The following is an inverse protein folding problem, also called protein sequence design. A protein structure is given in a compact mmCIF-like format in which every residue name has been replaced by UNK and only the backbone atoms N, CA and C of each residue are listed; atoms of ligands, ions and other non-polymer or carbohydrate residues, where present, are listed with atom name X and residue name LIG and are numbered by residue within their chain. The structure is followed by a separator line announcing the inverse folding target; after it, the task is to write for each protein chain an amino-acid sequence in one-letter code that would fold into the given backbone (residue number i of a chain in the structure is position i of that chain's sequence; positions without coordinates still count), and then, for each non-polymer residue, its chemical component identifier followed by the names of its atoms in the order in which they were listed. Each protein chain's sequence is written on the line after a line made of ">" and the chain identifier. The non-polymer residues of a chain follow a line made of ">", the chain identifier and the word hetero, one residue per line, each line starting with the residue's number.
data_IF_684650341272
#
_entry.id   IF_684650341272
#
_cell.length_a   1.000
_cell.length_b   1.000
_cell.length_c   1.000
_cell.angle_alpha   90.00
_cell.angle_beta   90.00
_cell.angle_gamma   90.00
#
_symmetry.space_group_name_H-M   'P 1'
#
loop_
_entity.id
_entity.type
_entity.pdbx_description
1 polymer ?
#
# COMPACT_ATOMS: atom_id res chain seq x y z
N UNK A 1 -2.70 8.92 -50.33
CA UNK A 1 -1.80 8.43 -49.46
C UNK A 1 -2.31 8.92 -48.23
N UNK A 2 -3.24 8.25 -47.17
CA UNK A 2 -3.47 8.49 -46.02
C UNK A 2 -2.38 7.93 -45.33
N UNK A 3 -1.60 8.40 -44.40
CA UNK A 3 -0.45 8.14 -43.48
C UNK A 3 -1.14 7.55 -42.18
N UNK A 4 -1.55 6.17 -42.20
CA UNK A 4 -1.64 5.80 -40.66
C UNK A 4 -0.58 6.46 -39.65
N UNK A 5 -1.16 7.66 -39.43
CA UNK A 5 -0.44 8.14 -38.23
C UNK A 5 -0.34 6.94 -36.97
N UNK A 6 0.64 6.66 -36.66
CA UNK A 6 0.37 5.45 -35.74
C UNK A 6 0.34 6.35 -34.30
N UNK A 7 -0.87 6.10 -34.02
CA UNK A 7 -1.46 7.00 -32.45
C UNK A 7 -0.80 7.09 -31.68
N UNK A 8 0.05 7.81 -30.99
CA UNK A 8 1.07 7.56 -29.99
C UNK A 8 -0.15 6.73 -28.77
N UNK A 9 1.02 5.81 -28.38
CA UNK A 9 0.54 5.04 -27.23
C UNK A 9 1.69 5.03 -26.28
N UNK A 10 0.71 5.13 -24.62
CA UNK A 10 1.91 5.07 -23.36
C UNK A 10 2.53 3.63 -23.90
N UNK A 11 2.08 2.44 -23.97
CA UNK A 11 2.35 1.38 -24.13
C UNK A 11 3.98 1.41 -24.98
N UNK A 12 3.85 1.68 -25.77
CA UNK A 12 4.84 1.77 -26.68
C UNK A 12 6.18 3.04 -26.01
N UNK A 13 5.45 4.20 -25.00
CA UNK A 13 6.56 4.82 -24.70
C UNK A 13 7.10 4.23 -23.19
N UNK A 14 6.37 3.08 -22.89
CA UNK A 14 6.70 2.45 -21.44
C UNK A 14 7.95 2.12 -21.46
N UNK A 15 8.97 1.26 -22.32
CA UNK A 15 10.05 0.84 -22.62
C UNK A 15 11.24 1.86 -21.96
N UNK A 16 10.81 3.41 -23.07
CA UNK A 16 11.91 4.20 -23.09
C UNK A 16 11.43 4.69 -21.41
N UNK A 17 9.97 5.09 -21.16
CA UNK A 17 9.90 5.63 -19.77
C UNK A 17 10.99 5.14 -18.15
N UNK A 18 10.50 3.95 -18.30
CA UNK A 18 11.73 2.45 -17.21
C UNK A 18 12.96 3.12 -18.14
N UNK A 19 13.54 2.94 -18.60
CA UNK A 19 14.98 3.35 -18.81
C UNK A 19 15.47 5.04 -18.07
N UNK A 20 14.81 5.76 -18.65
CA UNK A 20 14.52 6.91 -17.79
C UNK A 20 14.43 6.70 -16.64
N UNK A 21 13.56 6.04 -15.67
CA UNK A 21 14.17 5.72 -14.51
C UNK A 21 15.47 5.11 -14.14
N UNK A 22 15.75 3.92 -14.87
CA UNK A 22 16.70 3.71 -14.39
C UNK A 22 17.96 4.17 -14.39
N UNK A 23 18.19 5.04 -15.11
CA UNK A 23 18.84 6.35 -15.65
C UNK A 23 19.18 7.53 -15.08
N UNK A 24 18.36 7.28 -14.02
CA UNK A 24 17.70 8.49 -12.74
C UNK A 24 18.05 9.82 -13.98
N UNK A 25 17.21 9.53 -14.95
CA UNK A 25 17.26 10.87 -16.39
C UNK A 25 15.55 11.65 -15.84
N UNK A 26 15.22 12.82 -15.35
CA UNK A 26 14.39 13.36 -14.82
C UNK A 26 13.86 14.23 -16.21
N UNK A 27 14.56 14.84 -16.88
CA UNK A 27 14.93 15.32 -17.92
C UNK A 27 13.79 14.94 -19.31
N UNK A 28 14.99 13.64 -19.62
CA UNK A 28 14.04 12.69 -20.40
C UNK A 28 12.68 11.97 -19.87
N UNK A 29 12.81 11.69 -18.53
CA UNK A 29 11.26 11.18 -18.57
C UNK A 29 10.21 12.36 -18.41
N UNK A 30 10.81 13.35 -18.50
CA UNK A 30 8.93 14.38 -18.58
C UNK A 30 9.33 14.21 -20.15
N UNK A 31 10.28 14.89 -20.70
CA UNK A 31 9.65 14.73 -21.96
C UNK A 31 9.54 13.49 -22.60
N UNK A 32 9.14 12.43 -22.24
CA UNK A 32 8.45 11.23 -22.90
C UNK A 32 6.91 11.57 -22.70
N UNK A 33 6.33 12.02 -21.52
CA UNK A 33 5.65 12.38 -21.09
C UNK A 33 4.90 13.96 -21.76
N UNK A 34 5.79 14.41 -22.10
CA UNK A 34 5.56 15.65 -22.87
C UNK A 34 4.88 15.49 -23.89
N UNK A 35 5.89 14.33 -25.22
CA UNK A 35 5.87 13.98 -25.77
C UNK A 35 4.35 13.48 -26.41
N UNK A 36 3.77 12.22 -25.45
CA UNK A 36 2.55 11.82 -25.25
C UNK A 36 1.70 12.89 -25.63
N UNK A 37 1.21 13.96 -24.58
CA UNK A 37 0.41 14.58 -24.37
C UNK A 37 0.47 15.79 -25.99
N UNK A 38 1.81 16.12 -26.38
CA UNK A 38 1.46 16.74 -27.37
C UNK A 38 1.24 16.13 -28.72
N UNK A 39 1.32 14.69 -28.42
CA UNK A 39 0.72 13.90 -29.49
C UNK A 39 -1.02 13.84 -29.32
N UNK A 40 -1.89 14.13 -28.49
CA UNK A 40 -2.86 14.23 -28.12
C UNK A 40 -3.89 13.26 -27.06
N UNK A 41 -2.40 12.64 -26.71
CA UNK A 41 -2.99 11.19 -25.59
C UNK A 41 -3.57 12.04 -24.53
N UNK A 42 -4.51 11.60 -24.13
CA UNK A 42 -5.23 12.61 -22.58
C UNK A 42 -4.07 11.84 -21.44
N UNK A 43 -4.55 13.35 -20.52
CA UNK A 43 -3.62 13.75 -19.78
C UNK A 43 -4.00 12.21 -18.59
N UNK A 44 -5.44 11.69 -18.12
CA UNK A 44 -5.62 10.39 -17.69
C UNK A 44 -5.35 9.02 -17.85
N UNK A 45 -4.63 8.61 -19.45
CA UNK A 45 -3.76 7.90 -20.27
C UNK A 45 -2.35 7.74 -19.63
N UNK A 46 -1.72 9.00 -19.87
CA UNK A 46 -0.16 9.29 -19.49
C UNK A 46 -0.55 8.65 -18.39
N UNK A 47 -1.27 9.48 -16.82
CA UNK A 47 -0.96 8.94 -15.64
C UNK A 47 -1.22 7.44 -15.53
N UNK A 48 -2.21 6.71 -16.11
CA UNK A 48 -2.45 5.22 -15.74
C UNK A 48 -2.18 4.30 -16.63
N UNK A 49 -1.57 4.71 -17.67
CA UNK A 49 -1.04 3.70 -19.27
C UNK A 49 0.56 3.57 -19.25
N UNK A 50 0.86 4.72 -18.22
CA UNK A 50 2.52 4.96 -18.29
C UNK A 50 3.44 5.11 -17.07
N UNK A 51 2.76 5.68 -16.23
CA UNK A 51 3.66 6.18 -14.80
C UNK A 51 2.83 5.04 -13.32
N UNK A 52 1.62 5.02 -13.62
CA UNK A 52 1.35 3.72 -12.95
C UNK A 52 1.50 2.37 -13.06
N UNK A 53 1.91 1.75 -14.29
CA UNK A 53 2.48 0.59 -14.57
C UNK A 53 3.89 0.86 -14.70
N UNK A 54 4.59 2.27 -14.57
CA UNK A 54 6.03 1.78 -14.73
C UNK A 54 6.57 1.98 -13.03
N UNK A 55 5.94 2.34 -12.44
CA UNK A 55 5.96 2.19 -10.68
C UNK A 55 5.47 1.10 -10.14
N UNK A 56 4.84 0.03 -10.90
CA UNK A 56 4.61 -1.18 -10.44
C UNK A 56 5.80 -2.15 -10.90
N UNK A 57 6.54 -2.00 -11.72
CA UNK A 57 7.47 -2.63 -12.17
C UNK A 57 8.60 -2.33 -11.39
N UNK A 58 9.26 -1.03 -10.74
CA UNK A 58 10.09 -0.58 -10.51
C UNK A 58 9.76 -0.64 -8.91
N UNK A 59 8.57 -1.22 -8.23
CA UNK A 59 8.46 -2.31 -6.74
C UNK A 59 8.84 -3.14 -7.66
N UNK A 60 8.40 -4.39 -8.30
CA UNK A 60 9.00 -5.48 -8.56
C UNK A 60 10.14 -5.85 -9.02
N UNK A 61 11.06 -4.99 -9.68
CA UNK A 61 12.51 -4.86 -9.82
C UNK A 61 13.33 -4.40 -8.16
N UNK A 62 12.77 -3.47 -7.53
CA UNK A 62 13.10 -3.93 -5.88
C UNK A 62 12.56 -5.20 -5.33
N UNK A 63 11.65 -5.75 -5.53
CA UNK A 63 11.11 -6.91 -4.80
C UNK A 63 12.71 -8.08 -5.22
N UNK A 64 12.41 -8.42 -6.27
CA UNK A 64 13.67 -9.16 -7.02
C UNK A 64 15.19 -8.97 -6.64
N UNK A 65 15.58 -7.58 -5.86
CA UNK A 65 16.53 -7.37 -5.80
C UNK A 65 17.79 -6.81 -6.91
N UNK A 66 17.17 -6.21 -8.10
CA UNK A 66 17.77 -6.19 -8.90
C UNK A 66 17.40 -4.29 -8.84
N UNK A 67 16.54 -3.98 -8.17
CA UNK A 67 17.08 -2.09 -7.79
C UNK A 67 17.28 -2.11 -6.34
N UNK A 68 18.10 -1.51 -5.93
CA UNK A 68 18.21 -0.65 -4.53
C UNK A 68 17.42 -0.09 -4.19
N UNK A 69 17.00 -0.05 -2.81
CA UNK A 69 16.04 1.12 -2.27
C UNK A 69 16.59 2.73 -2.87
N UNK A 70 17.78 2.70 -2.89
CA UNK A 70 18.37 4.36 -3.62
C UNK A 70 17.56 4.66 -4.90
N UNK A 71 17.51 3.35 -5.42
CA UNK A 71 16.80 3.27 -7.43
C UNK A 71 15.53 3.19 -7.32
N UNK A 72 14.58 2.32 -6.34
CA UNK A 72 13.00 2.99 -6.33
C UNK A 72 12.65 4.44 -5.64
N UNK A 73 13.64 4.64 -4.37
CA UNK A 73 13.10 6.21 -3.85
C UNK A 73 13.32 7.11 -4.96
N UNK A 74 14.44 6.93 -6.10
CA UNK A 74 14.97 8.04 -7.27
C UNK A 74 13.75 8.09 -8.15
N UNK A 75 13.47 6.74 -8.57
CA UNK A 75 12.29 6.64 -9.69
C UNK A 75 11.17 7.06 -9.28
N UNK A 76 10.99 6.98 -8.12
CA UNK A 76 9.69 7.20 -7.90
C UNK A 76 9.37 8.65 -7.43
N UNK A 77 10.51 9.59 -7.02
CA UNK A 77 10.64 11.05 -7.35
C UNK A 77 10.48 11.35 -8.29
N UNK A 78 11.57 10.56 -9.34
CA UNK A 78 11.13 11.03 -11.30
C UNK A 78 9.64 10.59 -11.21
N UNK A 79 9.08 10.16 -10.74
CA UNK A 79 7.40 9.97 -11.74
C UNK A 79 6.77 10.64 -10.86
N UNK A 80 7.19 11.34 -9.45
CA UNK A 80 6.14 12.74 -8.46
C UNK A 80 6.58 13.87 -9.68
N UNK A 81 7.76 14.01 -9.94
CA UNK A 81 8.09 15.25 -11.47
C UNK A 81 7.22 15.19 -12.64
N UNK A 82 6.95 13.77 -13.47
CA UNK A 82 6.32 13.52 -14.26
C UNK A 82 4.82 13.88 -14.20
N UNK A 83 4.41 13.52 -12.89
CA UNK A 83 2.70 13.46 -12.54
C UNK A 83 2.31 15.36 -12.67
N UNK A 84 3.78 16.32 -11.62
CA UNK A 84 3.05 17.20 -11.99
C UNK A 84 3.55 17.79 -13.18
N UNK A 85 4.28 17.59 -13.96
CA UNK A 85 4.20 18.10 -15.35
C UNK A 85 2.96 17.96 -16.10
N UNK A 86 2.91 16.24 -15.84
CA UNK A 86 1.62 16.19 -16.39
C UNK A 86 0.31 17.23 -16.31
N UNK A 87 0.27 17.44 -14.60
CA UNK A 87 -0.68 18.23 -13.95
C UNK A 87 -0.55 19.71 -14.65
N UNK A 88 0.50 20.25 -14.89
CA UNK A 88 0.54 21.34 -15.49
C UNK A 88 -0.08 21.46 -17.19
N UNK A 89 0.26 20.73 -17.50
CA UNK A 89 -0.33 20.89 -18.35
C UNK A 89 -1.44 20.84 -19.07
N UNK A 90 -2.48 20.05 -18.51
CA UNK A 90 -4.01 19.89 -18.39
C UNK A 90 -4.20 20.55 -17.09
N UNK A 91 -4.78 21.65 -17.09
CA UNK A 91 -5.11 22.46 -15.60
C UNK A 91 -6.89 22.96 -16.07
N UNK A 92 -7.43 22.19 -16.00
CA UNK A 92 -9.57 22.23 -15.80
C UNK A 92 -9.89 23.00 -14.74
N UNK A 93 -10.43 24.10 -14.75
CA UNK A 93 -11.27 24.82 -13.72
C UNK A 93 -12.37 23.40 -13.36
N UNK A 94 -12.41 23.44 -11.75
CA UNK A 94 -13.11 22.49 -11.48
C UNK A 94 -14.90 23.17 -11.01
N UNK A 95 -15.11 22.36 -12.11
CA UNK A 95 -16.76 22.14 -11.59
C UNK A 95 -17.66 21.61 -10.97
N UNK A 96 -16.72 20.87 -9.76
CA UNK A 96 -17.78 19.93 -8.59
C UNK A 96 -17.19 20.66 -7.54
N UNK A 97 -17.89 19.69 -6.55
CA UNK A 97 -17.02 19.96 -5.06
C UNK A 97 -16.01 19.53 -5.06
N UNK A 98 -15.26 19.55 -3.54
CA UNK A 98 -14.20 19.65 -2.91
C UNK A 98 -14.18 17.96 -2.37
N UNK A 99 -13.46 17.63 -2.75
CA UNK A 99 -12.36 16.01 -2.63
C UNK A 99 -10.95 16.42 -1.60
N UNK A 100 -11.20 15.98 -0.49
CA UNK A 100 -10.00 15.51 0.30
C UNK A 100 -9.47 13.88 -0.13
N UNK A 101 -8.20 13.87 -0.42
CA UNK A 101 -7.21 12.71 -0.40
C UNK A 101 -6.14 12.91 0.26
N UNK A 102 -5.89 11.68 0.50
CA UNK A 102 -4.80 11.77 1.17
C UNK A 102 -4.02 10.21 1.89
N UNK A 103 -2.98 9.74 2.23
CA UNK A 103 -2.66 8.31 2.35
C UNK A 103 -2.99 8.61 3.92
N UNK A 104 -3.31 7.06 4.67
CA UNK A 104 -3.77 6.98 5.76
C UNK A 104 -2.24 6.60 6.94
N UNK A 105 -3.35 7.39 8.44
CA UNK A 105 -1.89 7.13 9.25
C UNK A 105 -0.85 5.85 9.33
N UNK A 106 -0.05 6.91 9.31
CA UNK A 106 1.33 5.53 9.31
C UNK A 106 1.52 5.29 7.69
N UNK A 107 1.00 5.71 6.67
CA UNK A 107 1.00 5.03 5.14
C UNK A 107 1.53 6.08 4.51
N UNK A 108 2.77 5.58 4.03
CA UNK A 108 3.86 6.68 3.29
C UNK A 108 4.04 6.34 1.76
N UNK A 109 3.08 5.38 0.68
CA UNK A 109 3.17 5.35 -0.08
C UNK A 109 1.95 6.32 -0.80
N UNK A 110 2.84 7.40 -1.18
CA UNK A 110 1.76 9.00 -1.80
C UNK A 110 1.54 8.41 -3.03
N UNK A 111 2.19 8.16 -4.08
CA UNK A 111 1.96 8.45 -5.50
C UNK A 111 0.87 7.68 -5.95
N UNK A 112 0.61 6.23 -5.32
CA UNK A 112 -0.90 6.02 -5.92
C UNK A 112 -2.09 7.12 -5.31
N UNK A 113 -2.04 7.62 -4.42
CA UNK A 113 -2.99 8.53 -3.95
C UNK A 113 -3.13 10.07 -4.93
N UNK A 114 -1.87 10.04 -4.70
CA UNK A 114 -1.54 11.21 -5.86
C UNK A 114 -2.30 11.43 -7.48
N UNK A 115 -1.75 10.00 -7.90
CA UNK A 115 -2.71 9.78 -9.14
C UNK A 115 -4.16 10.21 -9.01
N UNK A 116 -4.96 9.64 -8.14
CA UNK A 116 -6.32 9.53 -7.73
C UNK A 116 -6.38 10.53 -7.95
N UNK A 117 -5.56 11.76 -6.80
CA UNK A 117 -5.98 13.15 -7.19
C UNK A 117 -5.86 13.42 -8.48
N UNK A 118 -5.04 13.47 -8.90
CA UNK A 118 -4.75 14.23 -10.37
C UNK A 118 -6.37 13.62 -11.36
N UNK A 119 -6.61 12.50 -11.59
CA UNK A 119 -7.74 11.80 -11.79
C UNK A 119 -8.95 12.34 -11.97
N UNK A 120 -9.29 12.55 -10.56
CA UNK A 120 -10.11 13.15 -9.83
C UNK A 120 -10.16 15.01 -10.19
N UNK A 121 -9.17 15.65 -10.25
CA UNK A 121 -9.13 16.95 -10.56
C UNK A 121 -9.31 17.02 -12.39
N UNK A 122 -8.93 15.94 -13.38
CA UNK A 122 -8.88 16.21 -14.25
C UNK A 122 -10.76 15.86 -14.72
N UNK A 123 -11.55 14.98 -13.86
CA UNK A 123 -12.94 15.17 -13.66
C UNK A 123 -13.56 15.36 -13.20
N UNK A 124 -12.70 17.25 -12.45
CA UNK A 124 -13.29 18.89 -12.81
C UNK A 124 -13.92 18.24 -11.01
N UNK A 125 -13.39 17.79 -10.18
CA UNK A 125 -13.45 17.98 -8.85
C UNK A 125 -12.16 19.32 -7.85
N UNK A 126 -12.69 19.90 -7.31
CA UNK A 126 -11.70 20.40 -6.78
C UNK A 126 -10.82 19.56 -5.85
N UNK A 127 -9.24 19.61 -5.99
CA UNK A 127 -9.09 18.43 -5.26
C UNK A 127 -8.23 19.04 -4.39
N UNK A 128 -7.97 18.49 -2.69
CA UNK A 128 -7.22 18.64 -1.82
C UNK A 128 -5.99 17.72 -1.69
N UNK A 129 -4.99 17.58 -1.96
CA UNK A 129 -3.84 16.08 -1.44
C UNK A 129 -3.33 16.73 -0.43
N UNK A 130 -3.48 15.92 0.76
CA UNK A 130 -2.59 16.18 2.21
C UNK A 130 -1.57 15.51 2.04
N UNK A 131 -1.12 14.40 1.40
CA UNK A 131 0.37 13.66 0.70
C UNK A 131 -0.20 12.34 2.22
N UNK A 132 1.42 12.20 2.73
CA UNK A 132 1.22 10.55 3.65
C UNK A 132 0.80 10.73 4.48
N UNK A 133 0.92 10.10 5.37
CA UNK A 133 1.10 9.69 7.00
C UNK A 133 -0.23 10.80 7.51
N UNK A 134 -1.32 11.19 6.87
CA UNK A 134 -2.12 12.10 7.89
C UNK A 134 -2.73 11.69 8.95
N UNK A 135 -2.54 12.21 10.13
CA UNK A 135 -3.46 11.71 11.62
C UNK A 135 -5.13 11.90 11.27
N UNK A 136 -5.44 11.05 12.03
CA UNK A 136 -6.73 11.02 12.16
C UNK A 136 -7.83 12.44 12.16
N UNK A 137 -6.68 12.81 13.76
CA UNK A 137 -7.73 14.06 14.19
C UNK A 137 -7.21 15.40 13.46
N UNK A 138 -6.24 15.12 12.78
CA UNK A 138 -6.14 16.36 11.71
C UNK A 138 -6.85 16.40 10.77
N UNK A 139 -7.09 14.98 9.87
CA UNK A 139 -7.87 15.36 8.60
C UNK A 139 -9.12 15.71 9.02
N UNK A 140 -10.11 15.23 10.48
CA UNK A 140 -11.38 15.66 10.32
C UNK A 140 -11.23 16.84 10.70
N UNK A 141 -10.30 17.46 11.04
CA UNK A 141 -10.47 19.14 11.76
C UNK A 141 -10.46 19.88 10.34
N UNK A 142 -9.56 19.28 9.42
CA UNK A 142 -9.27 19.67 8.08
C UNK A 142 -10.49 19.59 7.01
N UNK A 143 -11.06 18.36 7.25
CA UNK A 143 -12.64 18.22 6.34
C UNK A 143 -13.60 19.12 6.40
N UNK A 144 -13.94 19.37 7.56
CA UNK A 144 -14.65 20.60 8.22
C UNK A 144 -14.59 21.56 8.17
N UNK A 145 -12.93 22.62 8.09
CA UNK A 145 -12.71 23.35 7.51
C UNK A 145 -12.78 24.09 6.14
N UNK A 146 -12.99 22.66 5.44
CA UNK A 146 -13.11 22.88 4.31
C UNK A 146 -14.26 22.72 3.30
N UNK A 147 -15.02 21.91 3.96
CA UNK A 147 -16.32 21.56 3.64
C UNK A 147 -16.45 20.61 2.12
N UNK A 148 -15.39 19.56 3.01
CA UNK A 148 -14.85 18.73 1.92
C UNK A 148 -16.37 17.70 1.76
N UNK A 149 -16.62 17.60 0.44
CA UNK A 149 -17.65 16.68 -0.13
C UNK A 149 -17.42 15.55 -0.14
N UNK A 150 -16.36 14.42 -0.17
CA UNK A 150 -15.94 13.17 0.24
C UNK A 150 -14.44 14.06 0.65
N UNK A 151 -13.59 12.19 1.58
CA UNK A 151 -12.70 12.05 1.73
C UNK A 151 -12.02 10.65 1.02
N UNK A 152 -11.50 10.74 0.03
CA UNK A 152 -10.42 9.69 -0.36
C UNK A 152 -9.34 8.70 0.10
N UNK A 153 -9.02 8.16 0.68
CA UNK A 153 -7.92 7.52 1.69
C UNK A 153 -7.67 6.32 1.02
N UNK A 154 -5.94 6.68 1.03
CA UNK A 154 -5.22 5.51 0.35
C UNK A 154 -4.65 4.59 1.48
N UNK A 155 -4.85 3.37 1.49
CA UNK A 155 -3.86 2.55 2.11
C UNK A 155 -2.71 1.39 1.09
N UNK A 156 -1.66 1.23 1.29
CA UNK A 156 -1.05 0.14 0.43
C UNK A 156 -0.76 -0.96 1.53
N UNK A 157 -0.76 -1.20 2.59
CA UNK A 157 -0.24 -1.72 3.65
C UNK A 157 -1.17 -2.32 4.10
N UNK A 158 -1.60 -4.11 4.39
CA UNK A 158 -2.64 -4.12 5.39
C UNK A 158 -2.40 -4.50 6.83
N UNK A 159 -1.22 -4.65 7.07
CA UNK A 159 -1.32 -4.11 8.39
C UNK A 159 -1.78 -2.97 9.19
N UNK A 160 -2.01 -1.52 8.47
CA UNK A 160 -2.23 -0.55 8.77
C UNK A 160 -4.10 -0.55 8.62
N UNK A 161 -4.86 -1.81 8.42
CA UNK A 161 -6.35 -1.83 8.57
C UNK A 161 -7.29 -1.00 9.63
N UNK A 162 -6.06 -1.75 10.89
CA UNK A 162 -6.72 -1.44 12.38
C UNK A 162 -6.35 0.60 11.76
N UNK A 163 -5.74 0.80 11.88
CA UNK A 163 -5.33 2.60 12.11
C UNK A 163 -6.52 2.54 11.22
N UNK A 164 -6.68 2.52 9.94
CA UNK A 164 -7.20 2.61 8.58
C UNK A 164 -9.21 2.74 9.23
N UNK A 165 -9.37 1.73 9.92
CA UNK A 165 -10.88 1.39 10.64
C UNK A 165 -11.08 2.95 11.33
N UNK A 166 -9.95 3.06 11.98
CA UNK A 166 -10.34 3.91 13.71
C UNK A 166 -10.22 5.34 12.73
N UNK A 167 -9.38 5.52 11.38
CA UNK A 167 -9.53 7.04 10.75
C UNK A 167 -10.84 6.79 9.87
N UNK A 168 -11.55 5.78 9.33
CA UNK A 168 -12.65 5.47 8.44
C UNK A 168 -13.96 6.11 9.76
N UNK A 169 -14.01 5.47 11.00
CA UNK A 169 -14.64 5.89 12.11
C UNK A 169 -14.90 7.36 12.62
N UNK A 170 -13.29 8.17 12.63
CA UNK A 170 -13.55 9.32 12.69
C UNK A 170 -13.80 10.70 11.57
N UNK A 171 -14.08 9.85 10.51
CA UNK A 171 -14.62 11.12 9.31
C UNK A 171 -16.20 10.57 9.35
N UNK A 172 -16.23 9.36 9.59
CA UNK A 172 -18.08 9.04 9.64
C UNK A 172 -18.70 9.86 10.88
N UNK A 173 -18.24 10.04 11.99
CA UNK A 173 -18.72 10.75 12.90
C UNK A 173 -18.65 12.21 12.84
N UNK A 174 -17.51 12.22 11.75
CA UNK A 174 -17.97 13.87 11.08
C UNK A 174 -19.07 14.23 10.22
N UNK A 175 -20.27 13.09 9.65
CA UNK A 175 -20.71 13.59 8.42
C UNK A 175 -20.02 13.40 7.30
N UNK A 176 -18.68 13.24 6.82
CA UNK A 176 -17.70 13.12 5.68
C UNK A 176 -18.09 11.57 5.12
N UNK A 177 -18.92 11.41 4.29
CA UNK A 177 -18.20 10.58 3.24
C UNK A 177 -17.13 10.10 3.15
N UNK A 178 -16.65 8.76 3.04
CA UNK A 178 -15.48 8.02 3.23
C UNK A 178 -15.37 7.11 1.66
N UNK A 179 -14.26 7.57 0.67
CA UNK A 179 -14.24 5.92 -0.02
C UNK A 179 -12.64 5.65 0.13
N UNK A 180 -12.59 4.47 0.04
CA UNK A 180 -10.68 4.11 0.30
C UNK A 180 -10.79 2.95 -0.97
N UNK A 181 -9.46 2.94 -1.23
CA UNK A 181 -8.58 2.52 -2.21
C UNK A 181 -7.09 2.18 -2.05
N UNK A 182 -6.68 1.31 -2.44
CA UNK A 182 -5.33 0.58 -2.65
C UNK A 182 -5.07 -0.62 -2.34
N UNK A 183 -4.40 -1.41 -2.28
CA UNK A 183 -4.10 -2.76 -2.05
C UNK A 183 -3.86 -3.16 -0.61
N UNK A 184 -4.07 -2.25 0.20
CA UNK A 184 -3.89 -2.35 1.36
C UNK A 184 -5.17 -3.33 2.14
N UNK A 185 -6.33 -2.68 1.29
CA UNK A 185 -7.40 -3.84 1.37
C UNK A 185 -8.04 -4.86 0.49
N UNK A 186 -6.85 -5.13 0.33
CA UNK A 186 -7.10 -7.17 -0.57
C UNK A 186 -7.49 -6.18 -1.82
N UNK A 187 -6.99 -7.15 -3.09
CA UNK A 187 -6.84 -7.03 -4.49
C UNK A 187 -8.50 -6.67 -5.06
N UNK A 188 -9.17 -6.97 -4.07
CA UNK A 188 -10.99 -7.73 -4.54
C UNK A 188 -11.63 -6.70 -3.40
N UNK A 189 -11.02 -5.77 -2.82
CA UNK A 189 -11.48 -4.86 -1.53
C UNK A 189 -12.06 -5.76 -0.15
N UNK A 190 -12.02 -7.12 -0.42
CA UNK A 190 -12.56 -7.74 0.77
C UNK A 190 -12.82 -7.06 2.20
N UNK A 191 -11.39 -6.98 2.36
CA UNK A 191 -11.00 -5.85 4.07
C UNK A 191 -12.18 -5.38 4.17
N UNK A 192 -11.97 -4.25 2.98
CA UNK A 192 -13.00 -3.27 3.00
C UNK A 192 -14.48 -3.17 2.82
N UNK A 193 -15.09 -4.24 2.71
CA UNK A 193 -16.32 -5.17 2.92
C UNK A 193 -16.52 -5.32 4.26
N UNK A 194 -15.59 -6.38 4.98
CA UNK A 194 -15.30 -6.22 6.47
C UNK A 194 -15.36 -5.04 7.22
N UNK A 195 -14.96 -3.91 7.10
CA UNK A 195 -14.68 -2.52 7.48
C UNK A 195 -15.78 -2.07 7.00
N UNK A 196 -16.51 -1.99 6.41
CA UNK A 196 -18.36 -1.43 5.79
C UNK A 196 -17.98 -0.13 5.27
N UNK A 197 -17.06 0.02 4.49
CA UNK A 197 -16.71 1.07 3.68
C UNK A 197 -16.79 0.94 2.21
N UNK A 198 -17.02 1.89 1.40
CA UNK A 198 -16.73 1.99 0.29
C UNK A 198 -15.40 1.45 -0.60
N UNK A 199 -15.21 1.05 -1.50
CA UNK A 199 -13.72 1.12 -2.01
C UNK A 199 -13.38 1.07 -3.55
N UNK A 200 -12.59 1.53 -3.72
CA UNK A 200 -12.24 1.82 -5.40
C UNK A 200 -10.85 0.80 -5.53
N UNK A 201 -10.65 0.00 -6.88
CA UNK A 201 -9.86 -0.55 -7.08
C UNK A 201 -9.04 -0.21 -7.53
N UNK A 202 -9.56 1.40 -8.34
CA UNK A 202 -9.06 2.16 -9.16
C UNK A 202 -8.84 3.56 -9.28
N UNK A 203 -8.48 4.27 -9.94
CA UNK A 203 -8.78 6.26 -9.87
C UNK A 203 -9.96 6.35 -10.34
N UNK A 204 -10.49 5.67 -11.66
CA UNK A 204 -11.26 6.21 -12.60
C UNK A 204 -12.59 5.53 -11.81
N UNK A 205 -12.78 4.59 -10.67
CA UNK A 205 -13.96 3.79 -10.05
C UNK A 205 -14.21 4.81 -8.71
N UNK A 206 -12.67 5.06 -8.34
CA UNK A 206 -13.36 6.25 -7.44
C UNK A 206 -13.68 7.12 -7.69
N UNK A 207 -13.53 7.96 -8.95
CA UNK A 207 -14.41 9.00 -9.42
C UNK A 207 -16.05 9.19 -9.70
N UNK A 208 -16.29 7.91 -9.90
CA UNK A 208 -17.56 7.38 -10.07
C UNK A 208 -18.00 7.12 -8.69
N UNK A 209 -17.41 6.66 -7.67
CA UNK A 209 -18.09 6.30 -6.61
C UNK A 209 -18.23 7.81 -5.84
N UNK A 210 -17.34 8.63 -6.01
CA UNK A 210 -17.54 9.80 -5.36
C UNK A 210 -18.44 10.72 -5.81
N UNK A 211 -18.61 10.66 -6.88
CA UNK A 211 -19.96 11.17 -7.97
C UNK A 211 -21.31 10.74 -7.55
N UNK A 212 -21.66 9.32 -6.39
CA UNK A 212 -22.67 8.94 -6.18
C UNK A 212 -22.96 8.98 -4.97
N UNK A 213 -23.42 9.90 -4.10
CA UNK A 213 -23.22 10.02 -2.81
C UNK A 213 -24.23 8.75 -2.20
N UNK A 214 -25.03 8.73 -2.90
CA UNK A 214 -26.08 6.92 -2.51
C UNK A 214 -24.74 5.77 -1.87
N UNK A 215 -23.93 5.89 -3.20
CA UNK A 215 -23.48 4.43 -3.34
C UNK A 215 -22.47 4.75 -1.63
N UNK A 216 -21.95 6.01 -1.74
CA UNK A 216 -20.78 6.06 -0.74
C UNK A 216 -21.57 5.80 0.85
N UNK A 217 -22.88 5.78 0.83
CA UNK A 217 -23.42 5.71 2.15
C UNK A 217 -24.63 4.75 1.90
N UNK A 218 -24.29 3.90 0.92
CA UNK A 218 -25.09 2.67 1.09
C UNK A 218 -24.16 1.43 1.54
N UNK A 219 -23.42 1.28 2.65
CA UNK A 219 -22.15 0.31 2.58
C UNK A 219 -23.22 -0.06 4.29
N UNK A 220 -23.40 -1.46 4.38
CA UNK A 220 -23.70 -2.45 5.66
C UNK A 220 -22.36 -1.67 6.75
N UNK A 221 -22.47 -1.74 8.35
CA UNK A 221 -21.68 -1.57 8.93
C UNK A 221 -20.83 -2.48 9.37
N UNK A 222 -19.35 -1.82 9.65
CA UNK A 222 -18.06 -3.21 10.04
C UNK A 222 -18.87 -4.43 10.82
N UNK A 223 -18.44 -5.82 10.78
CA UNK A 223 -19.07 -6.52 11.97
C UNK A 223 -17.55 -7.02 12.20
N UNK A 224 -17.48 -6.63 13.26
CA UNK A 224 -15.88 -6.94 14.43
C UNK A 224 -16.32 -7.75 15.52
N UNK A 225 -17.31 -8.69 15.31
CA UNK A 225 -17.93 -9.44 17.21
C UNK A 225 -16.62 -10.17 17.77
N UNK A 226 -15.85 -10.31 16.24
CA UNK A 226 -14.78 -11.66 17.11
C UNK A 226 -13.95 -10.67 17.76
N UNK A 227 -13.67 -9.27 17.39
CA UNK A 227 -12.29 -9.14 18.13
C UNK A 227 -12.71 -8.48 20.00
N UNK A 228 -14.36 -9.44 20.38
CA UNK A 228 -14.69 -9.31 21.63
C UNK A 228 -13.50 -10.42 22.67
N UNK A 229 -12.99 -11.26 21.68
CA UNK A 229 -11.78 -12.21 22.39
C UNK A 229 -10.56 -11.49 23.02
N UNK A 230 -10.55 -10.35 22.72
CA UNK A 230 -8.76 -9.99 22.80
C UNK A 230 -8.16 -9.59 22.47
N UNK A 231 -7.52 -11.23 21.64
CA UNK A 231 -6.89 -11.66 20.82
C UNK A 231 -5.93 -10.42 20.16
N UNK A 232 -6.59 -9.88 19.57
CA UNK A 232 -5.93 -8.71 18.65
C UNK A 232 -5.41 -7.28 19.62
N UNK A 233 -6.50 -7.07 20.98
CA UNK A 233 -5.96 -6.42 21.67
C UNK A 233 -4.54 -6.87 22.15
N UNK A 234 -4.55 -7.78 23.02
CA UNK A 234 -3.23 -8.37 23.95
C UNK A 234 -2.18 -8.61 22.44
N UNK A 235 -2.31 -9.05 21.95
CA UNK A 235 -1.19 -8.54 20.34
C UNK A 235 -1.10 -6.94 20.31
N UNK A 236 -1.86 -6.34 20.21
CA UNK A 236 -1.43 -4.96 19.86
C UNK A 236 -0.65 -4.21 21.06
N UNK A 237 -0.90 -5.07 22.77
CA UNK A 237 -0.20 -4.55 23.68
C UNK A 237 1.54 -5.02 23.72
N UNK A 238 1.38 -6.16 23.52
CA UNK A 238 2.51 -7.72 23.61
C UNK A 238 3.58 -6.90 21.99
N UNK A 239 3.31 -5.71 21.43
CA UNK A 239 3.89 -5.86 20.43
C UNK A 239 5.58 -5.96 20.67
N UNK A 240 6.07 -4.72 21.45
CA UNK A 240 7.60 -4.73 21.71
C UNK A 240 8.08 -6.16 22.53
N UNK A 241 7.26 -6.57 23.49
CA UNK A 241 8.07 -7.42 24.46
C UNK A 241 8.16 -8.87 22.86
N UNK A 242 6.89 -9.15 21.90
CA UNK A 242 7.30 -10.67 21.05
C UNK A 242 8.48 -10.16 20.10
N UNK A 243 8.49 -8.29 19.57
CA UNK A 243 10.00 -8.27 18.78
C UNK A 243 11.34 -8.68 19.89
N UNK A 244 11.28 -7.98 20.82
CA UNK A 244 12.18 -7.98 21.39
C UNK A 244 12.80 -9.32 22.14
N UNK A 245 11.92 -10.36 22.36
CA UNK A 245 11.40 -11.60 22.57
C UNK A 245 12.35 -12.70 21.45
N UNK A 246 11.92 -12.05 19.93
CA UNK A 246 11.94 -12.94 18.76
C UNK A 246 13.74 -12.40 18.92
N UNK A 247 14.04 -11.22 18.82
CA UNK A 247 15.17 -10.56 18.73
C UNK A 247 16.62 -11.66 19.38
N UNK A 248 15.71 -12.25 20.48
CA UNK A 248 16.68 -12.40 21.56
C UNK A 248 17.00 -14.12 21.12
N UNK A 249 15.85 -14.63 21.10
CA UNK A 249 16.17 -16.06 20.29
C UNK A 249 16.83 -16.39 18.99
N UNK A 250 17.05 -15.20 18.34
CA UNK A 250 17.58 -15.44 16.93
C UNK A 250 19.28 -14.86 17.49
N UNK A 251 19.04 -14.16 18.06
CA UNK A 251 20.36 -13.54 19.00
C UNK A 251 21.38 -15.11 19.46
N UNK A 252 20.41 -16.14 20.24
CA UNK A 252 20.67 -17.28 20.97
C UNK A 252 21.32 -18.34 20.00
N UNK A 253 20.25 -18.34 18.95
CA UNK A 253 19.98 -19.78 18.19
C UNK A 253 20.79 -19.73 16.63
N UNK A 254 20.96 -18.43 16.34
CA UNK A 254 21.59 -18.05 14.67
C UNK A 254 22.75 -17.31 14.96
N UNK A 255 24.16 -18.33 14.62
CA UNK A 255 25.06 -17.64 15.47
C UNK A 255 25.75 -16.38 14.48
N UNK A 256 25.22 -16.35 13.45
CA UNK A 256 25.60 -15.37 12.55
C UNK A 256 24.79 -14.26 12.37
N UNK A 257 23.53 -13.70 13.82
CA UNK A 257 22.99 -13.03 13.96
C UNK A 257 23.95 -11.97 15.40
N UNK A 258 24.51 -12.68 15.70
CA UNK A 258 25.58 -12.20 16.61
C UNK A 258 26.45 -11.48 16.16
N UNK A 259 26.93 -11.09 14.79
CA UNK A 259 27.36 -10.57 14.22
C UNK A 259 27.12 -9.54 13.06
N UNK A 260 25.85 -8.92 13.35
CA UNK A 260 25.37 -8.35 12.79
C UNK A 260 25.71 -6.84 13.02
N UNK A 261 25.53 -6.18 12.03
CA UNK A 261 25.94 -4.89 12.27
C UNK A 261 24.62 -3.36 13.03
N UNK A 262 24.90 -2.67 13.35
CA UNK A 262 23.58 -2.10 13.72
C UNK A 262 22.30 -1.79 12.74
N UNK A 263 22.44 -1.44 11.56
CA UNK A 263 21.92 -1.34 10.25
C UNK A 263 21.38 -2.91 10.14
N UNK A 264 21.92 -3.63 9.90
CA UNK A 264 21.18 -5.14 9.66
C UNK A 264 20.29 -5.54 11.23
N UNK A 265 21.02 -5.08 12.36
CA UNK A 265 19.67 -5.35 13.45
C UNK A 265 18.79 -4.50 13.80
N UNK A 266 18.59 -2.83 12.86
CA UNK A 266 17.40 -2.59 12.33
C UNK A 266 16.35 -3.00 11.30
N UNK A 267 17.14 -3.26 10.21
CA UNK A 267 16.07 -4.14 9.51
C UNK A 267 15.43 -5.11 9.88
N UNK A 268 16.29 -6.44 10.46
CA UNK A 268 15.79 -7.37 11.82
C UNK A 268 14.87 -6.90 12.60
N UNK A 269 14.95 -6.45 12.98
CA UNK A 269 14.05 -5.42 14.16
C UNK A 269 12.65 -5.33 13.41
N UNK A 270 12.81 -4.24 12.08
CA UNK A 270 11.78 -3.94 11.35
C UNK A 270 10.71 -5.21 10.86
N UNK A 271 11.72 -6.16 10.11
CA UNK A 271 11.06 -7.23 9.73
C UNK A 271 10.25 -8.47 10.48
N UNK A 272 10.82 -8.46 11.89
CA UNK A 272 10.20 -9.03 13.11
C UNK A 272 8.77 -8.05 13.65
N UNK A 273 9.17 -6.95 13.69
CA UNK A 273 7.93 -6.21 14.07
C UNK A 273 6.56 -5.79 12.87
N UNK A 274 6.83 -6.20 11.36
CA UNK A 274 6.32 -6.48 10.17
C UNK A 274 5.13 -7.91 10.65
N UNK A 275 6.03 -8.76 11.06
CA UNK A 275 5.60 -10.32 11.21
C UNK A 275 3.87 -10.41 12.53
N UNK A 276 4.28 -8.96 13.38
CA UNK A 276 3.74 -9.39 14.90
C UNK A 276 2.47 -8.23 13.84
N UNK A 277 2.85 -7.07 13.05
CA UNK A 277 1.90 -5.93 12.37
C UNK A 277 0.79 -6.88 11.52
N UNK A 278 1.48 -7.81 10.50
CA UNK A 278 0.57 -8.50 9.87
C UNK A 278 -0.49 -9.85 10.46
N UNK A 279 0.30 -10.17 11.47
CA UNK A 279 -0.58 -10.96 12.23
C UNK A 279 -1.98 -10.27 13.02
N UNK A 280 -1.60 -9.29 13.91
CA UNK A 280 -2.37 -8.23 14.52
C UNK A 280 -3.24 -7.45 13.29
N UNK A 281 -3.41 -7.43 11.81
CA UNK A 281 -4.19 -7.18 11.20
C UNK A 281 -5.11 -8.12 10.96
N UNK A 282 -4.51 -9.69 10.52
CA UNK A 282 -5.27 -10.40 10.30
C UNK A 282 -6.32 -10.74 11.55
N UNK A 283 -5.69 -10.97 12.84
CA UNK A 283 -6.73 -11.12 13.77
C UNK A 283 -7.74 -10.00 13.23
N UNK A 284 -7.28 -9.05 13.13
CA UNK A 284 -8.37 -7.17 13.45
C UNK A 284 -9.65 -7.54 12.11
N UNK A 285 -9.31 -8.41 10.99
CA UNK A 285 -10.17 -8.95 10.04
C UNK A 285 -10.88 -10.24 10.17
N UNK A 286 -10.77 -10.51 11.04
CA UNK A 286 -10.35 -12.29 10.78
C UNK A 286 -9.97 -13.37 9.75
N UNK A 287 -8.91 -12.68 9.09
CA UNK A 287 -9.15 -13.32 8.05
C UNK A 287 -7.31 -13.98 7.86
N UNK A 288 -6.88 -14.96 8.08
CA UNK A 288 -5.46 -15.99 7.90
C UNK A 288 -4.94 -15.48 7.08
N UNK A 289 -5.78 -15.29 5.56
CA UNK A 289 -5.08 -15.44 4.40
C UNK A 289 -4.32 -14.02 3.87
N UNK A 290 -4.43 -12.88 4.99
CA UNK A 290 -3.87 -11.75 5.35
C UNK A 290 -2.62 -12.13 6.00
N UNK A 291 -2.50 -12.83 6.52
CA UNK A 291 -1.09 -13.05 7.12
C UNK A 291 -0.16 -14.18 6.27
N UNK A 292 -0.94 -15.03 5.90
CA UNK A 292 -0.24 -16.08 4.95
C UNK A 292 0.33 -15.67 3.36
N UNK A 293 -0.55 -14.58 3.05
CA UNK A 293 -0.09 -14.18 1.89
C UNK A 293 0.64 -12.75 2.29
N UNK A 294 1.28 -11.93 3.16
CA UNK A 294 2.88 -11.71 3.55
C UNK A 294 3.58 -12.38 3.77
N UNK A 295 3.53 -13.63 4.65
CA UNK A 295 4.87 -14.61 5.01
C UNK A 295 5.35 -14.94 3.48
N UNK A 296 4.24 -15.84 2.60
CA UNK A 296 4.93 -15.98 1.01
C UNK A 296 5.68 -14.89 0.63
N UNK A 297 4.74 -13.66 0.62
CA UNK A 297 5.77 -12.37 -0.04
C UNK A 297 7.12 -12.58 0.55
N UNK A 298 7.02 -12.15 2.01
CA UNK A 298 8.16 -11.84 3.29
C UNK A 298 9.60 -13.25 2.38
N UNK A 299 9.30 -14.42 2.71
CA UNK A 299 10.12 -15.13 2.21
C UNK A 299 10.93 -14.64 0.89
N UNK A 300 9.46 -14.82 -0.39
CA UNK A 300 10.25 -14.36 -1.70
C UNK A 300 11.66 -13.35 -1.41
N UNK A 301 11.15 -11.99 -0.55
CA UNK A 301 11.89 -10.91 -0.21
C UNK A 301 13.08 -11.60 0.12
N UNK A 302 13.08 -11.95 1.36
CA UNK A 302 14.23 -12.54 2.05
C UNK A 302 15.15 -13.46 0.73
N UNK A 303 14.46 -14.42 0.46
CA UNK A 303 15.05 -15.46 -0.21
C UNK A 303 15.86 -14.45 -1.50
N UNK A 304 15.32 -13.27 -2.13
CA UNK A 304 16.10 -12.59 -2.82
C UNK A 304 17.21 -12.04 -2.67
N UNK A 305 17.36 -11.54 -1.29
CA UNK A 305 18.31 -10.98 -0.86
C UNK A 305 19.35 -12.15 0.06
N UNK A 306 19.22 -13.09 -0.41
CA UNK A 306 19.97 -14.49 0.53
C UNK A 306 19.98 -14.88 1.63
N UNK A 307 18.43 -14.50 2.15
CA UNK A 307 18.16 -15.22 3.66
C UNK A 307 17.21 -16.30 3.25
N UNK A 308 17.77 -17.25 3.76
CA UNK A 308 17.21 -18.65 3.85
C UNK A 308 15.34 -18.09 4.30
N UNK A 309 14.78 -18.86 3.81
CA UNK A 309 13.68 -19.30 4.12
C UNK A 309 12.90 -19.94 5.54
N UNK A 310 14.04 -20.84 5.90
CA UNK A 310 13.94 -21.34 7.41
C UNK A 310 14.53 -20.38 8.15
N UNK A 311 14.97 -18.76 7.97
CA UNK A 311 14.48 -18.05 9.33
C UNK A 311 13.47 -17.62 9.37
N UNK A 312 12.31 -17.66 8.76
CA UNK A 312 11.17 -17.28 8.73
C UNK A 312 10.10 -18.22 9.73
N UNK A 313 10.36 -19.02 9.15
CA UNK A 313 10.03 -20.57 10.03
C UNK A 313 10.33 -20.23 11.63
N UNK A 314 11.95 -20.46 11.82
CA UNK A 314 11.90 -19.92 13.35
C UNK A 314 11.24 -18.87 14.09
N UNK A 315 11.24 -17.67 13.42
CA UNK A 315 10.54 -16.49 14.13
C UNK A 315 9.03 -17.10 14.30
N UNK A 316 7.96 -17.52 13.07
CA UNK A 316 6.90 -18.26 13.54
C UNK A 316 7.06 -19.17 14.78
N UNK A 317 7.58 -20.12 14.64
CA UNK A 317 7.53 -21.10 15.77
C UNK A 317 7.79 -20.59 17.09
N UNK A 318 8.77 -19.11 17.08
CA UNK A 318 8.84 -18.49 18.19
C UNK A 318 7.64 -17.85 18.53
N UNK A 319 7.20 -17.10 17.68
CA UNK A 319 5.47 -16.11 18.34
C UNK A 319 4.51 -17.36 18.75
N UNK A 320 4.77 -18.71 17.69
CA UNK A 320 3.31 -19.66 18.58
C UNK A 320 3.46 -20.01 19.81
N UNK A 321 4.37 -20.01 20.40
CA UNK A 321 4.84 -20.50 22.13
C UNK A 321 4.60 -19.34 22.22
N UNK A 322 5.01 -18.05 22.01
CA UNK A 322 4.63 -16.94 23.02
C UNK A 322 3.12 -16.57 23.08
N UNK A 323 2.18 -16.70 22.19
CA UNK A 323 0.91 -16.73 21.80
C UNK A 323 0.03 -18.24 21.77
N UNK A 324 0.34 -19.15 22.68
CA UNK A 324 -0.11 -20.51 22.84
C UNK A 324 -1.50 -20.41 23.44
N UNK A 325 -1.97 -19.12 23.99
CA UNK A 325 -3.03 -19.23 24.93
C UNK A 325 -4.09 -18.26 24.04
N UNK A 326 -3.85 -17.82 22.83
CA UNK A 326 -4.39 -17.42 21.33
C UNK A 326 -4.94 -18.07 20.32
N UNK A 327 -5.66 -19.01 20.48
CA UNK A 327 -6.28 -19.78 19.41
C UNK A 327 -6.31 -19.56 17.90
N UNK A 328 -6.48 -18.41 17.85
CA UNK A 328 -6.58 -17.84 16.20
C UNK A 328 -4.95 -17.39 15.97
N UNK A 329 -4.46 -16.43 16.86
CA UNK A 329 -3.36 -16.35 16.69
C UNK A 329 -2.77 -17.60 16.37
N UNK A 330 -2.69 -18.94 17.26
CA UNK A 330 -1.82 -19.73 16.70
C UNK A 330 -2.07 -20.63 15.66
N UNK A 331 -3.38 -20.73 15.22
CA UNK A 331 -4.40 -21.50 13.83
C UNK A 331 -3.73 -20.80 13.06
N UNK A 332 -3.49 -18.97 13.07
CA UNK A 332 -2.76 -18.13 11.53
C UNK A 332 -1.24 -18.25 11.40
N UNK A 333 -0.23 -18.81 12.77
CA UNK A 333 0.88 -19.21 12.65
C UNK A 333 1.17 -20.35 12.19
N UNK A 334 0.03 -21.19 12.82
CA UNK A 334 0.51 -22.86 12.26
C UNK A 334 -0.23 -22.71 10.63
N UNK A 335 -0.83 -22.22 10.14
CA UNK A 335 -1.29 -22.33 8.35
C UNK A 335 0.19 -21.95 7.71
N UNK A 336 0.63 -20.49 8.55
CA UNK A 336 2.34 -20.08 7.95
C UNK A 336 3.11 -20.70 7.80
N UNK A 337 3.56 -21.33 9.37
CA UNK A 337 4.72 -22.45 9.03
C UNK A 337 4.58 -23.87 8.35
N UNK A 338 3.17 -23.99 8.11
CA UNK A 338 2.60 -24.89 6.83
C UNK A 338 3.23 -24.49 5.62
N UNK A 339 3.23 -23.39 5.13
CA UNK A 339 3.19 -22.94 4.29
C UNK A 339 4.91 -22.61 3.55
N UNK A 340 5.53 -21.89 4.97
CA UNK A 340 6.88 -21.87 4.67
C UNK A 340 7.84 -23.58 4.57
N UNK A 341 7.04 -24.04 5.30
CA UNK A 341 7.69 -25.59 5.38
C UNK A 341 7.07 -26.28 3.66
N UNK A 342 6.06 -25.68 3.09
CA UNK A 342 6.32 -26.22 1.48
C UNK A 342 7.21 -25.75 0.62
N UNK A 343 7.87 -24.29 0.94
CA UNK A 343 8.25 -23.35 0.37
C UNK A 343 10.07 -24.03 0.29
N UNK A 344 9.91 -24.35 1.25
CA UNK A 344 11.32 -24.97 1.80
C UNK A 344 11.64 -26.42 1.25
N UNK A 345 10.44 -27.00 0.69
CA UNK A 345 10.71 -28.82 0.35
C UNK A 345 10.82 -28.65 -1.58
N UNK A 346 10.64 -27.44 -2.04
CA UNK A 346 10.58 -27.12 -3.62
C UNK A 346 12.25 -26.98 -3.94
N UNK A 347 12.78 -28.13 -4.79
CA UNK A 347 13.97 -28.12 -5.49
C UNK A 347 14.15 -26.51 -5.79
N UNK A 348 15.07 -25.71 -5.48
CA UNK A 348 15.73 -24.32 -6.18
C UNK A 348 15.75 -24.86 -7.50
N UNK A 349 15.00 -23.86 -8.02
CA UNK A 349 14.77 -24.29 -9.50
C UNK A 349 15.89 -23.22 -10.33
#
# INVERSE_FOLDING_TARGET
>A
MTATTTEADPAQAFPGYLECLAEADEHAAVEVARGLLEAGVPAERVLLDLVAPAQAEVGERWARDEWSVAQEHAATHISERVVAAVAAYVDPRPTRGRIVVACMDGEWHALPARLVAEVLRLRGWQITFLGASVPAAHLVSYLHRYDAHAVALACALPMRLPHAHRMIEACRRSDVPVVVGGRGFGGDGRWARVLGVPWAPDAPTAADLVADERALRAVPPARLDHLADDEYASLAKRRGELIDSALADLRERVPGVRDYTPAQLDSTVSDLGYIVDFLSAALYVDDETLFTEFVEWLVEILVSRRVPAGAVARTLDHYGQRLHDFPRAERFLDRARALVGGLSAAPER
#
